data_IF_283737453083
#
_entry.id   IF_283737453083
#
_cell.length_a   1.000
_cell.length_b   1.000
_cell.length_c   1.000
_cell.angle_alpha   90.00
_cell.angle_beta   90.00
_cell.angle_gamma   90.00
#
_symmetry.space_group_name_H-M   'P 1'
#
loop_
_entity.id
_entity.type
_entity.pdbx_description
1 polymer ?
#
# COMPACT_ATOMS: atom_id res chain seq x y z
N UNK A 1 -9.34 8.79 11.63
CA UNK A 1 -9.56 7.16 12.29
C UNK A 1 -8.49 6.49 11.28
N UNK A 2 -7.67 6.42 12.26
CA UNK A 2 -6.96 5.26 11.33
C UNK A 2 -6.50 3.74 12.34
N UNK A 3 -7.00 2.96 11.56
CA UNK A 3 -7.29 1.39 12.40
C UNK A 3 -5.41 0.96 12.82
N UNK A 4 -4.88 1.01 12.33
CA UNK A 4 -3.23 1.17 12.51
C UNK A 4 -2.92 1.76 13.99
N UNK A 5 -4.03 2.74 13.76
CA UNK A 5 -3.12 3.57 15.14
C UNK A 5 -2.51 4.29 15.29
N UNK A 6 -1.36 5.05 13.96
CA UNK A 6 -0.16 5.87 13.61
C UNK A 6 -0.59 6.29 12.13
N UNK A 7 0.16 7.01 11.87
CA UNK A 7 0.33 7.49 10.44
C UNK A 7 1.44 6.64 9.87
N UNK A 8 1.43 6.54 8.84
CA UNK A 8 2.71 5.75 7.93
C UNK A 8 4.03 6.53 7.98
N UNK A 9 4.91 5.85 7.85
CA UNK A 9 6.40 6.58 7.75
C UNK A 9 6.75 6.52 5.74
N UNK A 10 7.70 7.18 5.48
CA UNK A 10 8.22 6.66 4.06
C UNK A 10 8.35 5.43 3.90
N UNK A 11 8.45 4.68 4.37
CA UNK A 11 8.74 3.01 4.20
C UNK A 11 7.78 2.46 3.62
N UNK A 12 6.52 3.04 3.92
CA UNK A 12 5.56 1.99 3.64
C UNK A 12 4.94 2.50 2.32
N UNK A 13 5.27 3.46 1.90
CA UNK A 13 5.06 3.83 0.44
C UNK A 13 5.97 3.32 -0.43
N UNK A 14 7.40 3.41 0.04
CA UNK A 14 8.44 2.88 -0.69
C UNK A 14 8.19 1.08 -0.90
N UNK A 15 7.80 0.52 0.12
CA UNK A 15 7.80 -1.04 -0.38
C UNK A 15 6.50 -1.26 -0.65
N UNK A 16 5.10 -0.35 -1.21
CA UNK A 16 4.20 -0.77 -2.08
C UNK A 16 4.62 -0.42 -3.31
N UNK A 17 5.68 0.15 -4.00
CA UNK A 17 6.59 0.51 -5.12
C UNK A 17 6.79 -0.12 -5.26
N UNK A 18 7.99 -0.78 -4.63
CA UNK A 18 8.75 -2.29 -5.11
C UNK A 18 8.02 -2.91 -5.13
N UNK A 19 6.87 -3.32 -4.52
CA UNK A 19 6.17 -4.92 -4.48
C UNK A 19 5.41 -4.52 -5.84
N UNK A 20 4.68 -3.29 -6.33
CA UNK A 20 4.20 -3.27 -7.64
C UNK A 20 4.99 -3.31 -8.64
N UNK A 21 6.27 -2.50 -8.71
CA UNK A 21 7.22 -2.92 -9.56
C UNK A 21 8.07 -4.30 -10.05
N UNK A 22 7.69 -5.25 -9.16
CA UNK A 22 8.72 -6.54 -8.95
C UNK A 22 8.58 -6.77 -10.19
N UNK A 23 8.83 -7.98 -10.34
CA UNK A 23 8.92 -9.30 -11.66
C UNK A 23 7.68 -9.83 -11.08
N UNK A 24 7.73 -10.41 -9.72
CA UNK A 24 6.51 -11.09 -8.94
C UNK A 24 5.03 -10.82 -9.32
N UNK A 25 5.23 -9.25 -9.33
CA UNK A 25 3.77 -8.86 -9.61
C UNK A 25 3.17 -8.61 -11.26
N UNK A 26 3.69 -9.32 -12.26
CA UNK A 26 3.33 -9.16 -13.38
C UNK A 26 1.63 -9.25 -13.85
N UNK A 27 0.90 -9.76 -13.25
CA UNK A 27 -0.22 -10.18 -12.95
C UNK A 27 -1.44 -8.85 -12.30
N UNK A 28 -0.44 -8.02 -11.50
CA UNK A 28 -1.29 -7.54 -10.80
C UNK A 28 -1.37 -5.41 -11.20
N UNK A 29 -2.47 -5.70 -11.91
CA UNK A 29 -2.76 -4.73 -12.73
C UNK A 29 -4.35 -4.54 -13.02
N UNK A 30 -4.33 -2.94 -12.90
CA UNK A 30 -6.13 -2.20 -13.06
C UNK A 30 -6.32 -2.08 -11.41
N UNK A 31 -5.52 -2.04 -10.38
CA UNK A 31 -5.92 -1.96 -9.12
C UNK A 31 -5.76 -1.26 -8.45
N UNK A 32 -6.20 -0.71 -7.37
CA UNK A 32 -5.78 0.83 -6.26
C UNK A 32 -5.41 -0.25 -5.33
N UNK A 33 -4.05 0.27 -4.62
CA UNK A 33 -3.51 -0.45 -3.30
C UNK A 33 -3.86 0.35 -2.52
N UNK A 34 -4.26 0.50 -1.28
CA UNK A 34 -4.11 1.55 -0.21
C UNK A 34 -3.34 1.05 0.52
N UNK A 35 -2.38 2.37 1.11
CA UNK A 35 -1.15 2.62 1.60
C UNK A 35 -1.67 3.33 2.90
N UNK A 36 -2.66 2.87 3.38
CA UNK A 36 -2.95 4.07 4.71
C UNK A 36 -3.61 3.99 5.85
N UNK A 37 -2.76 2.51 6.13
CA UNK A 37 -3.35 1.95 7.68
C UNK A 37 -4.57 1.93 7.77
N UNK A 38 -5.37 1.55 6.96
CA UNK A 38 -6.49 1.26 6.94
C UNK A 38 -7.57 2.36 6.71
N UNK A 39 -7.23 3.70 6.66
CA UNK A 39 -8.10 4.89 7.03
C UNK A 39 -9.34 4.75 5.82
N UNK A 40 -9.57 4.43 4.78
CA UNK A 40 -10.41 4.03 3.74
C UNK A 40 -11.10 2.92 4.04
N UNK A 41 -10.54 1.99 4.71
CA UNK A 41 -11.40 0.84 4.93
C UNK A 41 -12.62 0.83 5.52
N UNK A 42 -13.67 -0.01 5.08
CA UNK A 42 -15.28 -0.15 5.28
C UNK A 42 -15.11 -1.45 6.40
#
# INVERSE_FOLDING_TARGET
YIPMQRFGGDDELKTAVLFLASPGTSYCTGVILNVDGGWVSV
#
